data_IF_228288503157
#
_entry.id   IF_228288503157
#
_cell.length_a   1.000
_cell.length_b   1.000
_cell.length_c   1.000
_cell.angle_alpha   90.00
_cell.angle_beta   90.00
_cell.angle_gamma   90.00
#
_symmetry.space_group_name_H-M   'P 1'
#
loop_
_entity.id
_entity.type
_entity.pdbx_description
1 polymer ?
#
# COMPACT_ATOMS: atom_id res chain seq x y z
N UNK A 1 -31.41 -10.86 29.38
CA UNK A 1 -32.12 -11.51 29.29
C UNK A 1 -33.08 -11.42 28.18
N UNK A 2 -32.75 -11.85 27.17
CA UNK A 2 -33.37 -13.01 26.34
C UNK A 2 -34.81 -12.92 25.36
N UNK A 3 -34.81 -12.96 24.53
CA UNK A 3 -34.81 -14.17 23.39
C UNK A 3 -34.08 -14.42 22.12
N UNK A 4 -33.14 -15.27 22.00
CA UNK A 4 -33.46 -16.55 20.89
C UNK A 4 -33.41 -15.63 19.33
N UNK A 5 -32.25 -15.38 18.69
CA UNK A 5 -32.62 -15.41 17.25
C UNK A 5 -31.77 -16.54 17.21
N UNK A 6 -32.79 -17.73 16.78
CA UNK A 6 -32.75 -18.97 16.32
C UNK A 6 -33.62 -19.41 15.39
N UNK A 7 -33.34 -18.92 13.93
CA UNK A 7 -34.02 -19.54 12.74
C UNK A 7 -32.90 -19.17 11.55
N UNK A 8 -31.84 -19.97 11.28
CA UNK A 8 -30.96 -19.40 9.78
C UNK A 8 -29.49 -18.79 10.46
N UNK A 9 -28.80 -18.62 11.22
CA UNK A 9 -27.49 -18.09 11.69
C UNK A 9 -26.64 -17.88 10.92
N UNK A 10 -27.07 -17.37 9.54
CA UNK A 10 -25.96 -17.02 8.48
C UNK A 10 -26.65 -15.32 8.27
N UNK A 11 -28.05 -15.31 7.82
CA UNK A 11 -28.69 -14.48 7.09
C UNK A 11 -29.29 -12.98 8.50
N UNK A 12 -29.42 -13.59 9.32
CA UNK A 12 -29.94 -12.59 10.00
C UNK A 12 -28.19 -10.97 11.02
N UNK A 13 -27.21 -11.85 11.08
CA UNK A 13 -26.35 -11.00 11.23
C UNK A 13 -25.63 -9.84 10.64
N UNK A 14 -25.80 -10.56 9.12
CA UNK A 14 -25.38 -8.95 8.16
C UNK A 14 -26.31 -8.00 7.95
N UNK A 15 -27.56 -8.58 7.80
CA UNK A 15 -29.35 -7.56 7.49
C UNK A 15 -28.70 -6.87 9.18
N UNK A 16 -28.32 -7.07 10.24
CA UNK A 16 -28.56 -6.26 11.73
C UNK A 16 -27.29 -5.33 11.92
N UNK A 17 -25.86 -5.83 11.01
CA UNK A 17 -24.83 -4.90 11.18
C UNK A 17 -25.36 -3.89 10.06
N UNK A 18 -25.44 -4.24 8.88
CA UNK A 18 -26.21 -3.00 7.86
C UNK A 18 -27.26 -1.86 7.89
N UNK A 19 -28.40 -2.23 9.27
CA UNK A 19 -29.24 -1.96 9.67
C UNK A 19 -28.20 -1.03 10.95
N UNK A 20 -27.73 -1.11 11.86
CA UNK A 20 -26.54 -0.88 12.79
C UNK A 20 -25.92 0.34 12.15
N UNK A 21 -25.38 0.31 10.61
CA UNK A 21 -24.72 0.89 10.69
C UNK A 21 -25.35 2.47 9.54
N UNK A 22 -26.95 2.21 9.10
CA UNK A 22 -27.71 2.89 8.95
C UNK A 22 -28.34 3.53 9.81
N UNK A 23 -28.59 3.14 11.29
CA UNK A 23 -29.38 3.64 12.07
C UNK A 23 -28.34 4.36 13.08
N UNK A 24 -27.05 4.37 13.20
CA UNK A 24 -25.87 4.67 13.79
C UNK A 24 -26.14 4.22 15.26
N UNK A 25 -26.45 5.42 16.30
CA UNK A 25 -26.82 5.36 17.56
C UNK A 25 -28.13 4.91 18.09
N UNK A 26 -29.10 5.08 16.85
CA UNK A 26 -30.68 5.37 17.66
C UNK A 26 -30.91 3.66 17.58
N UNK A 27 -32.17 3.44 17.88
CA UNK A 27 -32.57 2.15 18.72
C UNK A 27 -33.05 1.64 17.38
N UNK A 28 -33.14 0.45 16.83
CA UNK A 28 -33.53 -0.15 15.70
C UNK A 28 -35.04 -0.47 15.90
N UNK A 29 -35.99 -0.25 15.53
CA UNK A 29 -37.64 -0.15 15.11
C UNK A 29 -37.93 -2.06 14.99
N UNK A 30 -38.58 -2.61 16.53
CA UNK A 30 -38.54 -3.89 16.58
C UNK A 30 -39.86 -4.48 15.94
N UNK A 31 -40.79 -3.49 15.23
CA UNK A 31 -41.77 -4.03 13.56
C UNK A 31 -41.47 -5.46 13.18
N UNK A 32 -42.46 -6.34 13.22
CA UNK A 32 -42.83 -7.91 12.98
C UNK A 32 -41.63 -8.00 12.44
N UNK A 33 -40.59 -8.79 13.11
CA UNK A 33 -39.60 -9.65 12.42
C UNK A 33 -39.76 -10.89 12.20
N UNK A 34 -40.80 -10.68 11.10
CA UNK A 34 -40.84 -11.68 10.37
C UNK A 34 -40.31 -12.43 9.25
N UNK A 35 -39.68 -14.04 8.74
CA UNK A 35 -38.89 -14.14 8.35
C UNK A 35 -38.72 -13.26 7.07
N UNK A 36 -39.77 -13.65 6.19
CA UNK A 36 -40.42 -12.27 4.81
C UNK A 36 -39.27 -11.14 4.87
N UNK A 37 -39.66 -10.51 6.12
CA UNK A 37 -39.34 -9.28 6.60
C UNK A 37 -37.55 -9.07 6.23
N UNK A 38 -36.96 -9.69 7.12
CA UNK A 38 -35.38 -10.54 7.09
C UNK A 38 -35.01 -10.89 5.82
N UNK A 39 -35.49 -11.50 4.80
CA UNK A 39 -35.19 -12.42 3.52
C UNK A 39 -35.06 -10.76 2.64
N UNK A 40 -36.23 -9.83 2.59
CA UNK A 40 -36.48 -8.58 1.84
C UNK A 40 -35.00 -7.71 2.25
N UNK A 41 -34.99 -7.87 3.11
CA UNK A 41 -33.82 -6.79 3.47
C UNK A 41 -32.47 -7.37 3.63
N UNK A 42 -32.22 -8.70 3.91
CA UNK A 42 -31.06 -9.41 3.11
C UNK A 42 -30.70 -9.05 1.61
N UNK A 43 -31.75 -9.59 0.52
CA UNK A 43 -31.83 -9.01 -0.35
C UNK A 43 -31.81 -7.34 -1.17
N UNK A 44 -32.08 -6.27 -0.20
CA UNK A 44 -31.23 -4.96 -0.18
C UNK A 44 -30.09 -4.73 0.04
N UNK A 45 -29.43 -5.27 1.29
CA UNK A 45 -28.37 -5.50 1.92
C UNK A 45 -27.31 -6.10 0.46
N UNK A 46 -27.52 -7.15 -0.18
CA UNK A 46 -26.56 -7.70 -1.41
C UNK A 46 -26.24 -6.80 -2.42
N UNK A 47 -27.62 -5.78 -2.67
CA UNK A 47 -27.62 -5.05 -3.87
C UNK A 47 -27.31 -3.90 -3.37
N UNK A 48 -27.15 -3.23 -1.96
CA UNK A 48 -26.42 -1.97 -1.26
C UNK A 48 -24.61 -2.10 -1.83
N UNK A 49 -24.67 -3.66 -1.30
CA UNK A 49 -23.10 -3.78 -1.02
C UNK A 49 -22.40 -3.77 -2.49
N UNK A 50 -23.12 -4.85 -3.65
CA UNK A 50 -22.55 -4.63 -4.97
C UNK A 50 -22.78 -3.13 -5.54
N UNK A 51 -23.27 -2.38 -5.42
CA UNK A 51 -23.75 -1.11 -5.72
C UNK A 51 -22.88 -0.29 -5.68
N UNK A 52 -22.45 0.00 -3.98
CA UNK A 52 -21.82 0.62 -2.83
C UNK A 52 -19.93 0.29 -3.45
N UNK A 53 -19.99 -1.02 -4.13
CA UNK A 53 -18.51 -1.61 -4.40
C UNK A 53 -18.50 -0.84 -6.20
N UNK A 54 -19.14 -0.69 -6.79
CA UNK A 54 -19.47 -0.22 -8.22
C UNK A 54 -19.47 1.41 -8.33
N UNK A 55 -19.80 1.68 -7.02
CA UNK A 55 -19.43 3.32 -7.14
C UNK A 55 -18.38 3.62 -6.47
N UNK A 56 -17.43 2.90 -5.62
CA UNK A 56 -16.24 3.09 -5.13
C UNK A 56 -14.61 3.28 -5.89
N UNK A 57 -15.19 1.72 -7.30
CA UNK A 57 -14.21 1.74 -8.07
C UNK A 57 -14.75 2.87 -9.20
N UNK A 58 -15.70 3.54 -9.72
CA UNK A 58 -16.20 4.45 -10.28
C UNK A 58 -14.95 5.99 -9.67
N UNK A 59 -15.08 6.09 -8.19
CA UNK A 59 -14.58 7.03 -7.59
C UNK A 59 -13.41 7.20 -7.79
N UNK A 60 -12.65 5.95 -7.51
CA UNK A 60 -11.13 5.50 -7.67
C UNK A 60 -10.79 5.90 -9.22
N UNK A 61 -11.42 4.98 -10.06
CA UNK A 61 -11.43 5.25 -11.37
C UNK A 61 -11.38 6.96 -12.04
N UNK A 62 -12.22 7.70 -11.45
CA UNK A 62 -12.51 9.04 -11.54
C UNK A 62 -11.33 9.59 -11.10
N UNK A 63 -10.62 9.68 -9.76
CA UNK A 63 -9.67 10.15 -8.82
C UNK A 63 -8.59 9.92 -9.97
N UNK A 64 -7.82 8.63 -10.87
CA UNK A 64 -6.64 8.27 -11.64
C UNK A 64 -6.64 9.31 -12.98
N UNK A 65 -7.95 8.72 -13.51
CA UNK A 65 -8.27 10.02 -14.78
C UNK A 65 -8.22 11.66 -14.39
N UNK A 66 -8.19 11.75 -12.94
CA UNK A 66 -7.98 13.45 -12.72
C UNK A 66 -6.76 13.77 -12.33
N UNK A 67 -6.00 13.17 -11.80
CA UNK A 67 -4.53 12.81 -11.39
C UNK A 67 -3.81 13.14 -13.06
N UNK A 68 -4.42 11.97 -14.17
CA UNK A 68 -3.92 12.38 -15.18
C UNK A 68 -3.85 13.68 -15.98
N UNK A 69 -5.14 14.29 -15.76
CA UNK A 69 -5.75 15.84 -16.57
C UNK A 69 -5.10 16.81 -15.52
N UNK A 70 -4.55 16.32 -14.52
CA UNK A 70 -3.89 17.37 -13.82
C UNK A 70 -2.43 17.69 -13.98
N UNK A 71 -1.83 16.36 -14.63
CA UNK A 71 -0.23 16.27 -14.55
C UNK A 71 -0.03 16.87 -16.01
N UNK A 72 -0.86 16.72 -17.08
CA UNK A 72 -0.91 16.61 -18.16
C UNK A 72 -1.31 18.04 -18.88
N UNK A 73 -1.77 18.93 -17.61
CA UNK A 73 -2.43 20.46 -18.16
C UNK A 73 -3.83 20.28 -19.42
N UNK A 74 -4.51 19.27 -19.09
CA UNK A 74 -5.61 18.75 -19.95
C UNK A 74 -6.63 18.68 -18.97
N UNK A 75 -7.66 19.52 -19.82
CA UNK A 75 -9.24 19.67 -19.66
C UNK A 75 -9.82 18.48 -20.30
N UNK A 76 -9.77 17.07 -19.39
CA UNK A 76 -10.68 15.41 -19.59
C UNK A 76 -12.10 16.21 -19.94
N UNK A 77 -12.87 16.72 -19.49
CA UNK A 77 -14.45 17.33 -19.95
C UNK A 77 -14.39 17.88 -21.47
N UNK A 78 -13.17 18.90 -22.25
CA UNK A 78 -12.83 19.11 -23.45
C UNK A 78 -12.64 17.92 -24.64
N UNK A 79 -12.26 17.16 -24.18
CA UNK A 79 -11.90 15.89 -25.06
C UNK A 79 -12.57 15.50 -25.64
N UNK A 80 -12.60 15.11 -27.02
CA UNK A 80 -13.19 14.36 -27.75
C UNK A 80 -13.33 12.83 -27.62
N UNK A 81 -14.45 12.36 -28.24
CA UNK A 81 -14.79 10.74 -28.41
C UNK A 81 -13.30 10.13 -28.58
N UNK A 82 -12.60 10.90 -30.21
CA UNK A 82 -11.02 10.17 -29.95
C UNK A 82 -10.26 10.45 -29.63
N UNK A 83 -10.03 11.67 -28.75
CA UNK A 83 -8.85 12.05 -27.99
C UNK A 83 -8.98 11.24 -26.95
N UNK A 84 -10.43 10.67 -26.37
CA UNK A 84 -10.07 9.83 -24.76
C UNK A 84 -9.59 8.51 -25.20
N UNK A 85 -10.24 8.19 -26.76
CA UNK A 85 -9.84 6.73 -27.15
C UNK A 85 -8.24 6.97 -27.57
N UNK A 86 -7.65 7.66 -27.88
CA UNK A 86 -6.41 7.43 -28.27
C UNK A 86 -5.10 7.63 -26.74
N UNK A 87 -5.68 8.03 -25.78
CA UNK A 87 -5.67 7.99 -24.37
C UNK A 87 -5.60 6.92 -23.33
N UNK A 88 -6.71 5.95 -23.63
CA UNK A 88 -6.61 5.03 -23.64
C UNK A 88 -5.88 3.84 -24.38
N UNK A 89 -5.64 3.95 -25.61
CA UNK A 89 -4.91 3.13 -26.29
C UNK A 89 -3.54 3.49 -25.78
N UNK A 90 -3.13 4.87 -25.63
CA UNK A 90 -1.81 5.21 -24.69
C UNK A 90 -1.34 4.21 -23.47
N UNK A 91 -2.91 4.70 -22.70
CA UNK A 91 -2.72 3.57 -21.22
C UNK A 91 -2.52 2.04 -21.29
N UNK A 92 -3.68 2.00 -22.14
CA UNK A 92 -3.06 0.02 -22.43
C UNK A 92 -1.87 -0.31 -22.95
N UNK A 93 -1.19 0.44 -24.02
CA UNK A 93 0.14 0.02 -24.66
C UNK A 93 1.09 0.27 -23.51
N UNK A 94 1.07 1.55 -22.66
CA UNK A 94 1.93 1.51 -21.28
C UNK A 94 2.12 0.25 -20.28
N UNK A 95 0.84 0.12 -19.85
CA UNK A 95 0.61 -1.14 -19.19
C UNK A 95 0.88 -2.70 -19.89
N UNK A 96 0.53 -2.99 -21.34
CA UNK A 96 1.08 -4.07 -21.83
C UNK A 96 2.01 -4.00 -22.12
N UNK A 97 2.78 -2.66 -21.87
CA UNK A 97 4.63 -2.79 -22.38
C UNK A 97 5.35 -2.64 -20.79
N UNK A 98 4.49 -2.65 -19.70
CA UNK A 98 4.93 -2.94 -18.67
C UNK A 98 5.58 -1.74 -18.00
N UNK A 99 5.61 -0.38 -18.48
CA UNK A 99 6.25 0.62 -18.25
C UNK A 99 6.07 0.81 -16.81
N UNK A 100 6.63 0.23 -15.92
CA UNK A 100 6.41 0.18 -14.70
C UNK A 100 7.05 2.33 -14.42
N UNK A 101 6.03 2.60 -13.14
CA UNK A 101 6.55 3.96 -12.49
C UNK A 101 7.88 4.40 -12.79
N UNK A 102 8.34 5.01 -13.73
CA UNK A 102 9.71 5.46 -14.08
C UNK A 102 10.32 5.44 -12.39
N UNK A 103 9.59 6.26 -11.62
CA UNK A 103 10.05 6.47 -10.39
C UNK A 103 10.30 5.28 -9.25
N UNK A 104 9.58 3.72 -9.63
CA UNK A 104 9.69 2.87 -8.81
C UNK A 104 11.29 2.12 -9.13
N UNK A 105 11.53 2.07 -10.31
CA UNK A 105 12.77 1.53 -11.18
C UNK A 105 13.83 2.41 -11.11
N UNK A 106 13.74 3.29 -10.73
CA UNK A 106 14.86 4.62 -10.33
C UNK A 106 14.51 4.59 -8.58
N UNK A 107 13.84 4.07 -7.84
CA UNK A 107 14.35 3.71 -6.82
C UNK A 107 14.95 2.27 -6.23
N UNK A 108 14.63 1.45 -7.33
CA UNK A 108 15.56 0.28 -6.94
C UNK A 108 16.68 0.59 -7.50
N UNK A 109 17.37 1.46 -8.65
CA UNK A 109 18.49 1.78 -8.88
C UNK A 109 19.15 2.29 -8.17
N UNK A 110 18.89 3.04 -6.88
CA UNK A 110 19.27 3.66 -6.27
C UNK A 110 19.71 3.10 -4.72
N UNK A 111 18.57 2.19 -4.24
CA UNK A 111 18.83 1.55 -3.07
C UNK A 111 19.96 0.71 -3.78
N UNK A 112 19.97 0.25 -5.14
CA UNK A 112 21.16 -0.99 -4.90
C UNK A 112 22.68 -0.17 -5.58
N UNK A 113 22.75 0.93 -5.89
CA UNK A 113 24.09 2.11 -5.78
C UNK A 113 24.08 2.70 -4.14
N UNK A 114 23.30 2.58 -3.37
CA UNK A 114 23.54 2.97 -1.92
C UNK A 114 24.10 1.98 -0.97
N UNK A 115 23.49 0.69 -1.54
CA UNK A 115 23.97 -0.92 -0.86
C UNK A 115 25.49 -1.36 -1.09
N UNK A 116 25.19 -0.70 -2.65
CA UNK A 116 26.90 -1.02 -3.23
C UNK A 116 27.95 -0.03 -2.86
N UNK A 117 27.63 1.35 -2.38
CA UNK A 117 28.64 1.99 -1.70
C UNK A 117 28.61 2.14 -0.64
N UNK A 118 27.30 1.31 0.37
CA UNK A 118 27.54 1.09 1.89
C UNK A 118 28.66 -0.53 2.14
N UNK A 119 28.55 -1.23 1.09
CA UNK A 119 29.25 -2.66 1.17
C UNK A 119 30.76 -2.25 1.01
N UNK A 120 31.13 -0.92 -0.30
CA UNK A 120 32.45 -0.70 -0.67
C UNK A 120 32.99 0.19 0.76
N UNK A 121 32.40 1.07 1.82
CA UNK A 121 32.42 1.61 2.65
C UNK A 121 33.13 0.79 3.58
N UNK A 122 32.36 -0.08 4.11
CA UNK A 122 32.32 -1.43 5.01
C UNK A 122 33.33 -2.08 4.76
N UNK A 123 34.04 -2.40 3.68
CA UNK A 123 34.92 -3.23 3.18
C UNK A 123 36.42 -2.55 3.64
N UNK A 124 36.49 -1.20 2.99
CA UNK A 124 37.25 -0.70 3.41
C UNK A 124 37.95 0.14 4.92
N UNK A 125 36.72 -0.14 5.65
CA UNK A 125 36.49 0.35 7.04
C UNK A 125 37.27 -1.08 7.75
N UNK A 126 36.95 -1.82 7.26
CA UNK A 126 37.40 -3.52 8.02
C UNK A 126 39.03 -3.31 7.80
N UNK A 127 39.48 -2.96 6.48
CA UNK A 127 41.03 -3.01 6.13
C UNK A 127 41.39 -2.02 7.31
N UNK A 128 40.94 -1.15 6.94
CA UNK A 128 41.84 0.40 7.81
C UNK A 128 41.80 -0.24 9.67
N UNK A 129 40.77 -0.60 10.11
CA UNK A 129 40.63 -1.25 11.69
C UNK A 129 42.10 -2.30 11.50
N UNK A 130 42.02 -3.34 10.52
CA UNK A 130 43.26 -4.15 10.41
C UNK A 130 44.88 -3.84 10.56
N UNK A 131 45.25 -2.75 9.48
CA UNK A 131 46.02 -2.11 9.57
C UNK A 131 46.42 -1.41 11.20
N UNK A 132 45.38 -0.75 11.23
CA UNK A 132 45.79 -0.08 12.56
C UNK A 132 46.27 -1.00 13.81
N UNK A 133 45.32 -2.07 14.05
CA UNK A 133 45.46 -3.29 14.81
C UNK A 133 47.35 -3.65 14.78
N UNK A 134 47.70 -4.03 13.04
CA UNK A 134 48.91 -4.21 13.19
C UNK A 134 49.63 -3.50 13.43
N UNK A 135 49.55 -2.05 12.92
CA UNK A 135 50.78 -1.16 13.50
C UNK A 135 51.06 -0.30 15.20
N UNK A 136 49.58 -0.80 15.59
CA UNK A 136 50.01 -1.22 17.36
C UNK A 136 50.46 -1.95 17.59
N UNK A 137 50.48 -3.10 16.94
CA UNK A 137 51.03 -4.11 17.66
C UNK A 137 52.81 -4.18 17.04
N UNK A 138 53.12 -3.43 16.10
CA UNK A 138 54.66 -3.25 15.60
C UNK A 138 54.92 -2.23 16.54
N UNK A 139 54.17 -0.92 17.04
CA UNK A 139 54.95 -0.04 17.92
C UNK A 139 54.82 -0.42 19.40
N UNK A 140 54.12 -1.67 19.56
CA UNK A 140 54.34 -2.50 21.18
C UNK A 140 55.54 -2.80 21.05
N UNK A 141 55.84 -3.33 20.04
CA UNK A 141 57.26 -4.78 20.12
C UNK A 141 58.20 -3.66 20.11
N UNK A 142 58.40 -2.28 19.31
CA UNK A 142 59.32 -1.45 19.22
C UNK A 142 59.99 -1.38 20.31
N UNK A 143 58.73 -0.64 21.28
CA UNK A 143 58.75 0.19 22.37
C UNK A 143 59.17 -0.72 23.80
N UNK A 144 59.07 -2.08 23.59
CA UNK A 144 59.21 -3.17 24.59
C UNK A 144 61.15 -3.16 24.31
N UNK A 145 61.57 -3.17 22.63
CA UNK A 145 62.67 -3.46 22.41
C UNK A 145 63.70 -2.52 23.11
N UNK A 146 63.40 -1.23 22.72
CA UNK A 146 63.85 0.17 23.54
C UNK A 146 63.74 0.66 25.12
N UNK A 147 62.78 0.01 25.76
CA UNK A 147 63.02 -0.46 27.38
C UNK A 147 64.03 -1.39 27.54
N UNK A 148 64.58 -2.46 26.98
CA UNK A 148 65.33 -3.09 27.14
C UNK A 148 66.74 -2.80 26.90
N UNK A 149 67.06 -2.06 26.24
CA UNK A 149 68.54 -0.85 25.58
C UNK A 149 68.43 -0.20 26.64
N UNK A 150 67.69 0.32 27.47
CA UNK A 150 68.18 1.25 28.40
C UNK A 150 68.19 1.02 29.84
N UNK A 151 67.97 -0.43 29.84
CA UNK A 151 68.33 -1.24 30.58
C UNK A 151 69.69 -2.69 30.81
#
# INVERSE_FOLDING_TARGET
MGKMWSLGGFCSSKVTLWLKKIYGNQPIPQYEVNARTVDILYELVECNEARDGDVSLLIEDMKQKGLLAESLDLSLSSLSSEGTSYLNVLVNSAMTLETKDASLASCFCAINDMTSELFETESKNREMEWELTNTRKKLTAVLMLEKRLEE
#
